data_IF_468740126356
#
_entry.id   IF_468740126356
#
_cell.length_a   1.000
_cell.length_b   1.000
_cell.length_c   1.000
_cell.angle_alpha   90.00
_cell.angle_beta   90.00
_cell.angle_gamma   90.00
#
_symmetry.space_group_name_H-M   'P 1'
#
loop_
_entity.id
_entity.type
_entity.pdbx_description
1 polymer ?
#
# COMPACT_ATOMS: atom_id res chain seq x y z
N UNK A 1 -0.43 -7.65 5.30
CA UNK A 1 0.61 -7.10 4.80
C UNK A 1 0.37 -5.90 4.90
N UNK A 2 1.95 -5.48 4.87
CA UNK A 2 1.83 -4.05 4.65
C UNK A 2 2.38 -3.28 3.56
N UNK A 3 2.53 -2.06 3.19
CA UNK A 3 2.85 -1.52 1.40
C UNK A 3 2.88 0.11 1.61
N UNK A 4 4.12 0.37 1.24
CA UNK A 4 3.99 1.68 1.59
C UNK A 4 4.01 2.54 -0.22
N UNK A 5 3.74 3.68 -0.46
CA UNK A 5 3.67 4.29 -1.80
C UNK A 5 3.89 6.11 -1.24
N UNK A 6 5.51 5.81 -2.32
CA UNK A 6 5.98 7.62 -2.04
C UNK A 6 5.53 8.22 -3.04
N UNK A 7 5.69 9.50 -2.79
CA UNK A 7 6.06 10.22 -3.79
C UNK A 7 7.16 10.12 -4.89
N UNK A 8 6.99 9.68 -6.03
CA UNK A 8 8.10 9.92 -6.75
C UNK A 8 9.36 10.83 -6.96
N UNK A 9 8.48 12.24 -6.23
CA UNK A 9 10.03 13.30 -6.42
C UNK A 9 10.76 13.11 -4.78
N UNK A 10 9.90 12.35 -3.74
CA UNK A 10 10.54 12.73 -2.39
C UNK A 10 11.74 11.49 -2.27
N UNK A 11 12.76 12.02 -1.94
CA UNK A 11 14.20 11.15 -1.64
C UNK A 11 13.94 10.80 0.20
N UNK A 12 13.47 10.12 0.19
CA UNK A 12 13.49 9.39 1.40
C UNK A 12 14.98 9.18 2.45
N UNK A 13 15.09 9.37 3.38
CA UNK A 13 16.23 8.87 4.21
C UNK A 13 16.46 7.18 4.50
N UNK A 14 17.95 6.68 4.14
CA UNK A 14 18.13 5.22 3.75
C UNK A 14 17.48 5.22 5.17
N UNK A 15 17.86 5.33 6.41
CA UNK A 15 17.75 4.70 7.61
C UNK A 15 16.16 4.66 7.60
N UNK A 16 15.24 5.56 7.27
CA UNK A 16 14.01 5.10 6.89
C UNK A 16 13.32 3.86 5.96
N UNK A 17 14.16 4.13 5.21
CA UNK A 17 13.36 2.60 4.48
C UNK A 17 14.27 1.21 5.03
N UNK A 18 15.34 1.50 5.58
CA UNK A 18 15.95 0.12 6.12
C UNK A 18 14.73 -0.05 7.42
N UNK A 19 14.69 0.80 8.53
CA UNK A 19 13.62 0.53 9.40
C UNK A 19 12.03 -0.05 9.24
N UNK A 20 11.75 0.71 7.61
CA UNK A 20 10.63 0.35 7.21
C UNK A 20 10.52 -1.11 6.62
N UNK A 21 11.52 -1.64 6.10
CA UNK A 21 11.29 -2.88 5.33
C UNK A 21 12.10 -3.77 6.55
N UNK A 22 13.00 -3.60 7.64
CA UNK A 22 13.39 -4.69 8.52
C UNK A 22 12.16 -4.75 9.53
N UNK A 23 11.13 -3.74 9.80
CA UNK A 23 9.91 -4.08 11.29
C UNK A 23 8.44 -4.43 10.05
N UNK A 24 8.41 -3.68 9.03
CA UNK A 24 7.29 -3.78 8.50
C UNK A 24 6.78 -4.69 7.83
N UNK A 25 8.20 -5.59 7.12
CA UNK A 25 8.02 -6.05 5.60
C UNK A 25 7.28 -5.70 4.06
N UNK A 26 7.76 -4.39 4.72
CA UNK A 26 6.42 -3.36 3.29
C UNK A 26 7.25 -3.41 2.56
N UNK A 27 7.09 -3.69 1.05
CA UNK A 27 6.90 -3.27 -0.20
C UNK A 27 6.27 -2.11 -0.09
N UNK A 28 8.01 -1.08 -0.80
CA UNK A 28 7.88 0.34 -1.05
C UNK A 28 7.89 0.72 -2.41
N UNK A 29 6.99 1.12 -2.96
CA UNK A 29 6.78 1.52 -4.06
C UNK A 29 6.68 2.73 -4.50
N UNK A 30 7.56 3.83 -5.64
CA UNK A 30 7.64 5.08 -6.22
C UNK A 30 6.22 5.30 -6.74
N UNK A 31 5.41 6.08 -6.26
CA UNK A 31 3.95 6.88 -7.30
C UNK A 31 4.11 8.32 -7.44
N UNK A 32 3.68 8.52 -8.57
CA UNK A 32 3.31 9.81 -8.86
C UNK A 32 1.62 10.54 -8.07
N UNK A 33 1.97 10.85 -7.31
CA UNK A 33 0.40 11.76 -6.77
C UNK A 33 0.30 12.83 -7.26
N UNK A 34 0.75 13.09 -8.56
CA UNK A 34 0.46 14.52 -9.17
C UNK A 34 -1.05 14.08 -10.14
N UNK A 35 -0.84 12.65 -10.62
CA UNK A 35 -1.34 11.67 -11.24
C UNK A 35 -2.44 10.99 -10.00
N UNK A 36 -3.24 11.83 -8.99
CA UNK A 36 -3.81 11.08 -8.36
C UNK A 36 -4.69 10.18 -8.60
N UNK A 37 -5.62 9.62 -9.98
CA UNK A 37 -6.39 8.74 -10.11
C UNK A 37 -5.44 7.51 -10.65
N UNK A 38 -4.53 7.79 -11.48
CA UNK A 38 -3.14 6.82 -11.91
C UNK A 38 -2.93 6.06 -10.32
N UNK A 39 -2.19 7.67 -9.11
CA UNK A 39 -2.10 6.74 -8.01
C UNK A 39 -2.73 6.04 -7.27
N UNK A 40 -4.11 6.30 -7.31
CA UNK A 40 -5.43 5.78 -6.43
C UNK A 40 -5.71 4.19 -6.89
N UNK A 41 -5.64 3.94 -8.39
CA UNK A 41 -5.33 3.09 -9.21
C UNK A 41 -4.55 2.05 -8.85
N UNK A 42 -3.24 2.41 -8.77
CA UNK A 42 -1.85 1.96 -8.41
C UNK A 42 -2.14 0.86 -6.92
N UNK A 43 -2.42 1.82 -5.74
CA UNK A 43 -3.03 1.84 -4.63
C UNK A 43 -4.07 0.65 -4.38
N UNK A 44 -4.86 0.46 -5.29
CA UNK A 44 -6.30 -0.65 -5.12
C UNK A 44 -6.11 -1.54 -5.75
N UNK A 45 -5.44 -1.43 -7.01
CA UNK A 45 -5.00 -2.95 -7.40
C UNK A 45 -4.21 -3.92 -6.64
N UNK A 46 -3.33 -3.19 -6.04
CA UNK A 46 -2.10 -4.03 -5.57
C UNK A 46 -2.71 -4.58 -3.99
N UNK A 47 -3.47 -3.66 -3.64
CA UNK A 47 -4.38 -4.26 -2.38
C UNK A 47 -5.25 -5.47 -2.62
N UNK A 48 -6.17 -4.87 -3.60
CA UNK A 48 -6.91 -5.67 -4.06
C UNK A 48 -6.17 -7.54 -4.53
N UNK A 49 -4.71 -7.42 -5.29
CA UNK A 49 -4.49 -8.65 -5.47
C UNK A 49 -3.77 -9.34 -4.29
N UNK A 50 -3.40 -8.18 -3.08
CA UNK A 50 -2.81 -8.86 -1.85
C UNK A 50 -3.95 -9.49 -1.75
N UNK A 51 -5.40 -9.62 -1.00
CA UNK A 51 -6.76 -9.93 -0.71
C UNK A 51 -7.47 -10.87 -1.47
N UNK A 52 -6.62 -11.08 -2.28
CA UNK A 52 -7.64 -11.80 -3.59
C UNK A 52 -8.80 -11.40 -3.84
N UNK A 53 -9.04 -10.24 -4.25
CA UNK A 53 -10.06 -9.17 -5.03
C UNK A 53 -11.06 -9.10 -3.57
N UNK A 54 -10.50 -9.52 -2.22
CA UNK A 54 -12.14 -9.01 -0.95
C UNK A 54 -11.82 -7.66 -0.93
N UNK A 55 -10.71 -6.73 -1.14
CA UNK A 55 -10.95 -5.53 -1.01
C UNK A 55 -10.26 -5.04 -2.42
N UNK A 56 -11.33 -4.64 -3.21
CA UNK A 56 -11.20 -3.63 -4.47
C UNK A 56 -11.12 -2.32 -4.54
N UNK A 57 -11.57 -1.89 -3.30
CA UNK A 57 -11.33 0.10 -3.31
C UNK A 57 -11.05 -0.19 -2.09
N UNK A 58 -9.76 0.02 -1.96
CA UNK A 58 -9.23 1.03 -0.20
C UNK A 58 -9.26 2.57 -0.49
N UNK A 59 -9.08 3.04 -1.71
CA UNK A 59 -8.78 4.37 -1.36
C UNK A 59 -10.00 4.96 -2.52
N UNK A 60 -11.11 5.66 -2.20
CA UNK A 60 -12.01 6.54 -2.85
C UNK A 60 -11.51 7.71 -3.74
N UNK A 61 -10.27 8.11 -3.11
CA UNK A 61 -9.80 9.54 -3.59
C UNK A 61 -8.28 9.76 -2.82
N UNK A 62 -7.06 10.10 -3.61
CA UNK A 62 -6.19 10.71 -2.74
C UNK A 62 -5.39 11.86 -3.52
N UNK A 63 -4.93 12.91 -2.41
CA UNK A 63 -4.83 14.21 -2.70
C UNK A 63 -3.50 14.17 -3.47
N UNK A 64 -2.98 15.46 -4.41
CA UNK A 64 -1.90 15.13 -5.26
C UNK A 64 -0.56 15.87 -4.60
N UNK A 65 -0.91 16.10 -3.29
CA UNK A 65 0.37 16.57 -2.32
C UNK A 65 0.58 15.96 -1.87
N UNK A 66 -0.26 14.65 -1.94
CA UNK A 66 0.31 13.32 -0.89
C UNK A 66 1.72 12.90 -1.01
N UNK A 67 2.97 12.63 0.30
CA UNK A 67 4.50 12.55 0.30
C UNK A 67 4.09 10.79 0.23
N UNK A 68 3.33 10.15 1.22
CA UNK A 68 3.59 9.24 1.53
C UNK A 68 2.29 8.64 2.01
N UNK A 69 2.10 7.47 1.59
CA UNK A 69 0.64 6.49 1.88
C UNK A 69 1.39 5.16 2.30
N UNK A 70 0.98 4.79 3.93
CA UNK A 70 0.85 3.58 4.51
C UNK A 70 -0.32 2.82 4.49
N UNK A 71 -0.03 2.02 3.87
CA UNK A 71 -1.46 0.53 4.09
C UNK A 71 -1.69 -0.44 4.42
N UNK A 72 -2.21 -0.87 5.68
CA UNK A 72 -2.21 -1.93 5.91
C UNK A 72 -3.51 -3.07 5.74
N UNK A 73 -3.27 -4.37 5.29
CA UNK A 73 -4.12 -5.14 4.82
C UNK A 73 -3.82 -6.61 5.63
N UNK A 74 -5.47 -7.06 5.98
CA UNK A 74 -5.23 -8.55 6.50
C UNK A 74 -6.38 -9.11 6.18
N UNK A 75 -6.25 -10.24 5.38
CA UNK A 75 -7.00 -11.28 5.08
C UNK A 75 -6.88 -12.96 5.94
N UNK A 76 -8.39 -13.42 6.28
CA UNK A 76 -7.77 -14.78 6.65
C UNK A 76 -8.72 -15.27 6.57
N UNK A 77 -8.82 -16.38 6.26
CA UNK A 77 -9.66 -17.52 5.64
C UNK A 77 -9.18 -18.91 6.22
N UNK A 78 -9.51 -19.26 7.68
CA UNK A 78 -9.72 -20.58 8.22
C UNK A 78 -11.09 -21.55 7.88
N UNK A 79 -10.56 -22.71 8.23
CA UNK A 79 -11.42 -23.56 7.92
C UNK A 79 -12.13 -23.68 9.48
N UNK A 80 -13.74 -24.44 9.89
CA UNK A 80 -13.84 -24.52 10.84
C UNK A 80 -13.32 -26.15 11.24
N UNK A 81 -12.69 -25.90 12.63
CA UNK A 81 -12.55 -27.04 13.48
C UNK A 81 -13.38 -28.20 13.45
N UNK A 82 -14.92 -28.04 13.25
CA UNK A 82 -15.85 -28.96 13.59
C UNK A 82 -17.13 -27.71 11.98
N UNK A 83 -17.18 -28.48 10.93
CA UNK A 83 -17.78 -28.10 9.74
C UNK A 83 -19.15 -27.59 9.86
#
# INVERSE_FOLDING_TARGET
GNALFIDKNLKLLQSFLDDVSKNYASEAFSTDFEKSDEAKQQINSYVERKTNGKIAELLSSVAKESKLVLTNYIYFRGKWDKP
#
